data_IF_285663332010
#
_entry.id   IF_285663332010
#
_cell.length_a   1.000
_cell.length_b   1.000
_cell.length_c   1.000
_cell.angle_alpha   90.00
_cell.angle_beta   90.00
_cell.angle_gamma   90.00
#
_symmetry.space_group_name_H-M   'P 1'
#
loop_
_entity.id
_entity.type
_entity.pdbx_description
1 polymer ?
#
# COMPACT_ATOMS: atom_id res chain seq x y z
N UNK A 1 -11.53 -43.50 31.87
CA UNK A 1 -10.12 -43.76 31.92
C UNK A 1 -10.09 -42.48 31.58
N UNK A 2 -9.64 -41.20 32.34
CA UNK A 2 -8.46 -40.17 32.43
C UNK A 2 -7.48 -39.94 30.70
N UNK A 3 -7.45 -38.59 31.19
CA UNK A 3 -6.66 -38.02 31.47
C UNK A 3 -7.22 -36.72 30.99
N UNK A 4 -7.17 -35.43 32.34
CA UNK A 4 -6.77 -34.25 32.01
C UNK A 4 -5.72 -33.87 31.44
N UNK A 5 -5.34 -33.15 31.00
CA UNK A 5 -3.73 -32.26 30.98
C UNK A 5 -4.14 -30.76 30.55
N UNK A 6 -4.41 -30.39 32.23
CA UNK A 6 -4.23 -28.59 32.24
C UNK A 6 -3.05 -28.54 31.92
N UNK A 7 -2.53 -27.35 31.12
CA UNK A 7 -1.32 -26.73 30.52
C UNK A 7 -1.43 -25.41 31.13
N UNK A 8 -1.47 -25.05 32.70
CA UNK A 8 -0.78 -23.58 32.88
C UNK A 8 0.65 -23.04 32.79
N UNK A 9 0.15 -22.04 31.72
CA UNK A 9 1.47 -21.21 31.53
C UNK A 9 1.06 -20.08 32.22
N UNK A 10 1.96 -20.26 33.23
CA UNK A 10 2.10 -19.05 33.93
C UNK A 10 2.95 -17.62 33.69
N UNK A 11 2.33 -16.77 33.51
CA UNK A 11 3.12 -15.48 33.71
C UNK A 11 4.44 -15.24 34.18
N UNK A 12 5.22 -14.62 33.86
CA UNK A 12 5.72 -13.27 34.28
C UNK A 12 6.72 -12.48 33.29
N UNK A 13 7.09 -11.33 33.53
CA UNK A 13 8.24 -10.55 33.11
C UNK A 13 7.38 -8.72 32.98
N UNK A 14 6.85 -8.06 33.85
CA UNK A 14 7.44 -6.68 33.82
C UNK A 14 8.82 -6.38 33.89
N UNK A 15 8.91 -5.36 32.37
CA UNK A 15 10.35 -4.78 32.98
C UNK A 15 9.56 -3.10 33.05
N UNK A 16 10.00 -2.85 34.00
CA UNK A 16 9.27 -1.01 34.15
C UNK A 16 10.34 -0.46 33.68
N UNK A 17 10.36 0.25 32.16
CA UNK A 17 11.64 1.34 32.24
C UNK A 17 11.37 2.59 32.97
N UNK A 18 12.35 2.76 33.65
CA UNK A 18 12.88 4.17 34.39
C UNK A 18 12.98 5.17 33.41
N UNK A 19 12.42 5.99 34.07
CA UNK A 19 12.67 8.16 32.91
C UNK A 19 13.49 8.36 33.82
N UNK A 20 14.62 8.55 33.41
CA UNK A 20 15.99 9.69 33.94
C UNK A 20 15.37 10.62 33.33
N UNK A 21 15.19 11.65 34.31
CA UNK A 21 14.99 12.95 34.29
C UNK A 21 16.57 14.00 34.32
N UNK A 22 16.89 14.30 33.29
CA UNK A 22 18.29 14.77 32.96
C UNK A 22 18.06 16.26 33.94
N UNK A 23 19.09 16.89 34.72
CA UNK A 23 18.98 18.24 35.70
C UNK A 23 19.63 19.27 34.35
N UNK A 24 19.00 20.44 34.18
CA UNK A 24 19.70 21.53 33.76
C UNK A 24 20.54 21.68 34.62
N UNK A 25 21.74 22.00 34.01
CA UNK A 25 22.60 23.01 35.64
C UNK A 25 22.94 24.50 34.45
N UNK A 26 22.07 25.64 35.15
CA UNK A 26 22.69 26.96 34.67
C UNK A 26 24.15 27.19 35.07
N UNK A 27 25.24 27.36 34.71
CA UNK A 27 26.32 28.31 34.47
C UNK A 27 26.88 29.27 34.20
N UNK A 28 26.52 30.64 35.10
CA UNK A 28 26.74 32.19 34.72
C UNK A 28 28.27 32.15 34.43
N UNK A 29 28.77 33.20 33.27
CA UNK A 29 30.08 33.58 33.66
C UNK A 29 30.68 33.90 32.63
N UNK A 30 30.60 35.02 32.17
CA UNK A 30 32.14 36.45 31.60
C UNK A 30 32.17 36.24 30.54
N UNK A 31 31.69 37.25 29.75
CA UNK A 31 32.63 38.38 29.12
C UNK A 31 33.04 38.31 27.70
N UNK A 32 32.87 38.74 26.29
CA UNK A 32 33.25 39.91 25.36
C UNK A 32 34.47 39.56 24.69
N UNK A 33 34.29 38.94 23.63
CA UNK A 33 35.34 39.13 22.33
C UNK A 33 34.72 38.96 21.42
N UNK A 34 34.58 40.23 20.25
CA UNK A 34 34.11 40.98 18.70
C UNK A 34 35.19 40.11 18.00
N UNK A 35 34.92 39.16 17.54
CA UNK A 35 35.06 38.56 16.25
C UNK A 35 34.51 38.36 15.33
N UNK A 36 34.65 39.49 14.16
CA UNK A 36 33.71 38.85 12.79
C UNK A 36 33.97 37.59 12.42
N UNK A 37 33.34 36.98 12.36
CA UNK A 37 33.73 35.34 11.15
C UNK A 37 32.02 34.92 10.97
N UNK A 38 32.00 35.01 9.47
CA UNK A 38 30.85 33.88 8.78
C UNK A 38 30.47 33.45 9.40
N UNK A 39 28.85 33.80 9.17
CA UNK A 39 27.39 33.03 9.03
C UNK A 39 27.45 31.74 7.94
N UNK A 40 27.94 30.65 8.25
CA UNK A 40 27.84 29.17 8.27
C UNK A 40 26.31 28.97 7.85
N UNK A 41 25.31 29.99 7.14
CA UNK A 41 23.84 29.23 6.70
C UNK A 41 23.76 27.37 6.70
N UNK A 42 23.61 26.77 7.73
CA UNK A 42 23.76 25.38 8.12
C UNK A 42 22.02 25.70 6.98
N UNK A 43 21.81 25.44 5.48
CA UNK A 43 20.38 24.86 4.89
C UNK A 43 20.82 23.86 5.59
N UNK A 44 19.34 23.84 6.64
CA UNK A 44 18.92 22.80 6.58
C UNK A 44 18.18 22.13 5.62
N UNK A 45 18.82 21.13 4.80
CA UNK A 45 18.90 20.55 3.63
C UNK A 45 17.51 19.50 4.17
N UNK A 46 16.23 19.36 3.77
CA UNK A 46 15.03 19.10 3.72
C UNK A 46 15.40 18.11 3.06
N UNK A 47 15.67 16.85 3.52
CA UNK A 47 15.43 15.85 3.07
C UNK A 47 13.96 15.57 2.42
N UNK A 48 13.82 15.94 0.94
CA UNK A 48 12.64 15.66 0.15
C UNK A 48 12.84 14.03 -0.04
N UNK A 49 11.64 13.29 0.03
CA UNK A 49 11.62 12.27 -0.35
C UNK A 49 12.21 12.06 -1.80
N UNK A 50 13.08 11.40 -2.03
CA UNK A 50 13.84 10.89 -3.36
C UNK A 50 12.85 10.57 -3.88
N UNK A 51 11.85 11.43 -4.48
CA UNK A 51 11.00 10.53 -5.90
C UNK A 51 11.88 10.06 -6.95
N UNK A 52 12.32 8.72 -6.73
CA UNK A 52 12.91 7.84 -7.28
C UNK A 52 12.86 8.24 -8.73
N UNK A 53 14.10 8.96 -9.77
CA UNK A 53 13.62 8.75 -10.62
C UNK A 53 13.18 7.69 -11.65
N UNK A 54 11.98 7.61 -12.00
CA UNK A 54 10.94 6.14 -12.81
C UNK A 54 12.60 6.11 -13.57
N UNK A 55 12.97 4.79 -13.21
CA UNK A 55 13.65 4.02 -14.48
C UNK A 55 12.94 3.71 -15.44
N UNK A 56 13.55 4.81 -16.82
CA UNK A 56 12.86 4.45 -18.06
C UNK A 56 12.25 3.18 -18.48
N UNK A 57 11.42 2.90 -18.59
CA UNK A 57 10.55 1.52 -18.91
C UNK A 57 9.97 0.69 -18.00
N UNK A 58 9.98 0.62 -16.60
CA UNK A 58 9.43 -0.37 -15.77
C UNK A 58 7.92 0.16 -15.37
N UNK A 59 6.95 -0.73 -14.89
CA UNK A 59 5.86 -0.67 -14.82
C UNK A 59 5.86 -0.81 -13.55
N UNK A 60 4.69 -0.90 -12.80
CA UNK A 60 4.54 -0.68 -11.05
C UNK A 60 3.22 -1.50 -11.62
N UNK A 61 3.06 -2.54 -11.01
CA UNK A 61 1.40 -2.84 -10.20
C UNK A 61 1.34 -3.48 -8.89
N UNK A 62 -0.01 -3.06 -8.86
CA UNK A 62 -0.46 -3.79 -7.79
C UNK A 62 -1.62 -4.92 -7.66
N UNK A 63 -1.21 -5.93 -6.94
CA UNK A 63 -2.55 -6.83 -6.72
C UNK A 63 -3.32 -6.72 -5.24
N UNK A 64 -4.60 -6.86 -5.46
CA UNK A 64 -5.53 -6.81 -4.27
C UNK A 64 -6.18 -8.28 -4.42
N UNK A 65 -5.85 -9.07 -3.26
CA UNK A 65 -6.60 -10.49 -3.40
C UNK A 65 -8.01 -10.19 -1.89
N UNK A 66 -8.97 -10.83 -2.40
CA UNK A 66 -10.22 -10.69 -1.84
C UNK A 66 -10.79 -11.73 -1.43
N UNK A 67 -11.31 -12.16 -0.33
CA UNK A 67 -12.50 -13.50 -0.09
C UNK A 67 -14.00 -12.54 -0.42
N UNK A 68 -14.82 -13.45 -1.59
CA UNK A 68 -16.28 -13.11 -1.36
C UNK A 68 -16.76 -13.65 -0.42
N UNK A 69 -17.64 -12.72 -0.09
CA UNK A 69 -18.82 -13.22 1.07
C UNK A 69 -20.23 -14.30 0.59
N UNK A 70 -20.57 -15.35 1.42
CA UNK A 70 -21.28 -15.86 1.06
C UNK A 70 -22.44 -15.70 0.07
N UNK A 71 -22.49 -15.83 -0.45
CA UNK A 71 -24.22 -15.21 -1.58
C UNK A 71 -23.74 -14.50 -2.92
N UNK A 72 -22.46 -14.18 -2.84
CA UNK A 72 -21.70 -12.90 -4.06
C UNK A 72 -21.13 -14.04 -5.05
N UNK A 73 -21.50 -13.29 -6.40
CA UNK A 73 -20.76 -13.84 -7.15
C UNK A 73 -19.95 -13.17 -8.17
N UNK A 74 -18.76 -13.92 -8.57
CA UNK A 74 -17.65 -12.65 -9.54
C UNK A 74 -17.90 -12.25 -10.05
N UNK A 75 -19.08 -12.59 -11.16
CA UNK A 75 -20.18 -11.91 -12.47
C UNK A 75 -21.35 -10.41 -11.83
N UNK A 76 -21.25 -10.65 -10.83
CA UNK A 76 -21.90 -9.33 -10.33
C UNK A 76 -20.79 -8.68 -9.39
N UNK A 77 -19.75 -8.70 -9.11
CA UNK A 77 -18.54 -7.76 -8.67
C UNK A 77 -17.68 -7.34 -9.92
N UNK A 78 -17.84 -8.12 -11.37
CA UNK A 78 -17.42 -7.85 -12.22
C UNK A 78 -18.01 -6.70 -13.13
N UNK A 79 -19.26 -6.50 -13.00
CA UNK A 79 -20.55 -5.70 -13.83
C UNK A 79 -20.24 -4.17 -12.49
N UNK A 80 -20.10 -4.57 -11.28
CA UNK A 80 -20.07 -3.30 -10.41
C UNK A 80 -18.75 -2.77 -10.47
N UNK A 81 -17.57 -3.64 -10.75
CA UNK A 81 -16.07 -3.21 -10.90
C UNK A 81 -15.94 -2.40 -12.09
N UNK A 82 -16.74 -2.65 -13.16
CA UNK A 82 -16.97 -2.49 -14.55
C UNK A 82 -17.27 -1.03 -14.93
N UNK A 83 -19.04 -0.88 -14.04
CA UNK A 83 -19.28 0.52 -14.35
C UNK A 83 -18.89 1.24 -13.11
N UNK A 84 -18.35 1.02 -11.68
CA UNK A 84 -18.00 1.93 -10.93
C UNK A 84 -16.47 2.31 -10.88
N UNK A 85 -15.22 1.03 -10.69
CA UNK A 85 -14.03 1.22 -10.18
C UNK A 85 -12.95 1.73 -11.72
N UNK A 86 -14.08 0.66 -12.77
CA UNK A 86 -13.21 1.34 -13.86
C UNK A 86 -12.85 2.58 -14.39
N UNK A 87 -14.24 3.55 -14.07
CA UNK A 87 -13.31 4.95 -14.30
C UNK A 87 -12.71 5.32 -13.60
N UNK A 88 -12.98 5.12 -12.19
CA UNK A 88 -12.08 5.84 -11.37
C UNK A 88 -10.41 4.95 -12.04
N UNK A 89 -10.45 4.01 -12.07
CA UNK A 89 -8.97 3.49 -12.41
C UNK A 89 -8.35 5.07 -13.47
N UNK A 90 -9.20 4.29 -14.47
CA UNK A 90 -8.19 5.15 -16.00
C UNK A 90 -8.34 6.73 -15.78
N UNK A 91 -9.27 7.36 -14.59
CA UNK A 91 -8.58 9.19 -14.43
C UNK A 91 -7.43 9.13 -13.75
N UNK A 92 -6.87 8.30 -13.22
CA UNK A 92 -5.32 7.53 -12.49
C UNK A 92 -4.17 8.23 -13.55
N UNK A 93 -3.44 8.99 -13.36
CA UNK A 93 -2.08 9.07 -14.23
C UNK A 93 -1.68 7.75 -14.49
N UNK A 94 -1.01 7.60 -15.64
CA UNK A 94 -0.19 6.45 -15.99
C UNK A 94 -0.94 4.46 -15.42
N UNK A 95 -2.35 5.33 -15.89
CA UNK A 95 -2.70 3.67 -15.75
C UNK A 95 -2.48 3.45 -17.18
N UNK A 96 -1.89 2.01 -16.61
CA UNK A 96 -1.88 1.15 -18.02
C UNK A 96 -3.21 -0.06 -18.28
N UNK A 97 -3.29 -1.21 -17.51
CA UNK A 97 -4.28 -2.47 -17.59
C UNK A 97 -4.54 -2.50 -16.18
N UNK A 98 -6.05 -3.16 -16.45
CA UNK A 98 -6.39 -3.93 -15.37
C UNK A 98 -6.78 -5.51 -15.52
N UNK A 99 -6.58 -6.38 -14.20
CA UNK A 99 -7.55 -7.13 -14.72
C UNK A 99 -8.26 -7.51 -13.73
N UNK A 100 -9.08 -8.51 -13.78
CA UNK A 100 -10.32 -9.14 -12.35
C UNK A 100 -10.15 -10.70 -12.57
N UNK A 101 -9.89 -11.15 -11.51
CA UNK A 101 -9.01 -13.01 -11.65
C UNK A 101 -10.35 -13.42 -10.39
N UNK A 102 -10.66 -14.46 -10.78
CA UNK A 102 -11.79 -15.40 -10.55
C UNK A 102 -10.71 -15.83 -9.92
N UNK A 103 -10.68 -16.61 -8.41
CA UNK A 103 -9.65 -17.95 -7.71
C UNK A 103 -11.02 -18.68 -6.94
N UNK A 104 -10.53 -19.70 -6.39
CA UNK A 104 -11.31 -20.67 -6.00
C UNK A 104 -11.57 -20.08 -4.29
N UNK A 105 -13.10 -19.67 -4.26
CA UNK A 105 -13.39 -18.54 -3.08
C UNK A 105 -13.12 -17.33 -3.33
N UNK A 106 -12.96 -16.51 -3.95
CA UNK A 106 -12.26 -14.95 -3.92
C UNK A 106 -12.07 -14.46 -5.67
N UNK A 107 -11.30 -13.53 -5.44
CA UNK A 107 -10.94 -12.44 -6.57
C UNK A 107 -9.42 -12.26 -6.26
N UNK A 108 -9.09 -11.78 -7.71
CA UNK A 108 -7.47 -11.10 -7.20
C UNK A 108 -7.82 -10.02 -8.46
N UNK A 109 -7.44 -8.63 -7.93
CA UNK A 109 -7.50 -7.62 -8.85
C UNK A 109 -6.07 -7.72 -9.40
N UNK A 110 -5.89 -7.24 -10.12
CA UNK A 110 -4.66 -6.29 -10.72
C UNK A 110 -4.26 -5.49 -11.52
N UNK A 111 -3.61 -3.82 -11.01
CA UNK A 111 -3.70 -2.79 -11.63
C UNK A 111 -2.03 -2.39 -12.28
N UNK A 112 -1.60 -2.20 -13.44
CA UNK A 112 -0.70 -1.54 -13.66
C UNK A 112 -0.51 -0.23 -14.13
N UNK A 113 0.82 0.57 -14.14
CA UNK A 113 0.76 1.86 -13.72
C UNK A 113 2.40 2.27 -14.45
N UNK A 114 2.14 3.05 -15.12
CA UNK A 114 3.59 3.57 -15.83
C UNK A 114 4.32 4.27 -14.93
N UNK A 115 3.97 4.41 -13.50
CA UNK A 115 4.79 5.06 -12.40
C UNK A 115 4.21 4.83 -11.34
N UNK A 116 5.03 4.65 -10.14
CA UNK A 116 4.76 4.45 -8.52
C UNK A 116 3.72 5.16 -7.89
N UNK A 117 3.47 6.36 -8.36
CA UNK A 117 2.66 7.54 -7.93
C UNK A 117 1.03 7.20 -8.37
N UNK A 118 0.94 6.53 -9.74
CA UNK A 118 -0.24 5.98 -9.69
C UNK A 118 -0.72 4.76 -9.22
N UNK A 119 -0.26 3.67 -8.94
CA UNK A 119 0.09 2.85 -8.22
C UNK A 119 -0.40 2.96 -6.92
N UNK A 120 0.02 4.12 -6.20
CA UNK A 120 -0.10 4.23 -4.45
C UNK A 120 -1.44 5.18 -4.67
N UNK A 121 -1.56 5.81 -5.55
CA UNK A 121 -3.06 6.54 -5.86
C UNK A 121 -4.35 5.87 -6.06
N UNK A 122 -3.95 4.73 -6.85
CA UNK A 122 -4.86 3.82 -7.45
C UNK A 122 -5.38 2.66 -6.03
N UNK A 123 -4.30 3.00 -5.28
CA UNK A 123 -4.89 2.14 -3.86
C UNK A 123 -5.45 3.01 -3.18
N UNK A 124 -5.74 3.85 -2.79
CA UNK A 124 -6.27 5.13 -1.88
C UNK A 124 -7.59 5.07 -2.42
N UNK A 125 -7.76 4.98 -3.67
CA UNK A 125 -8.85 5.29 -4.72
C UNK A 125 -9.80 4.24 -4.43
N UNK A 126 -9.63 2.99 -4.69
CA UNK A 126 -9.67 1.33 -4.48
C UNK A 126 -10.22 1.51 -2.79
N UNK A 127 -9.46 1.42 -1.87
CA UNK A 127 -9.85 1.52 -0.47
C UNK A 127 -10.79 2.52 -0.29
N UNK A 128 -10.98 3.53 -0.98
CA UNK A 128 -12.09 4.36 -0.47
C UNK A 128 -13.59 3.75 -1.38
N UNK A 129 -13.68 3.66 -2.57
CA UNK A 129 -14.41 3.22 -3.51
C UNK A 129 -14.88 1.29 -3.07
N UNK A 130 -14.34 0.77 -2.69
CA UNK A 130 -14.42 -0.56 -1.85
C UNK A 130 -15.16 -0.29 -0.65
N UNK A 131 -15.39 0.90 0.36
CA UNK A 131 -15.86 0.87 1.27
C UNK A 131 -17.52 1.33 1.44
N UNK A 132 -17.32 2.10 -0.05
CA UNK A 132 -18.77 2.56 -0.42
C UNK A 132 -19.60 1.86 -1.21
N UNK A 133 -19.04 1.17 -2.30
CA UNK A 133 -19.45 0.55 -3.20
C UNK A 133 -19.97 -1.17 -2.91
N UNK A 134 -18.92 -1.52 -2.33
CA UNK A 134 -18.62 -2.89 -1.94
C UNK A 134 -19.40 -3.39 -0.56
N UNK A 135 -19.54 -2.77 0.01
CA UNK A 135 -19.50 -3.04 1.65
C UNK A 135 -20.77 -4.52 1.19
N UNK A 136 -19.87 -5.56 2.58
CA UNK A 136 -20.65 -7.13 2.26
C UNK A 136 -20.37 -7.99 1.26
N UNK A 137 -19.34 -7.59 -0.25
CA UNK A 137 -19.05 -8.41 -0.88
C UNK A 137 -17.85 -9.29 -0.67
N UNK A 138 -17.01 -8.61 0.71
CA UNK A 138 -16.06 -9.62 0.94
C UNK A 138 -16.36 -9.91 2.51
N UNK A 139 -15.59 -10.39 2.84
CA UNK A 139 -15.52 -11.31 4.03
C UNK A 139 -14.70 -10.28 5.35
N UNK A 140 -13.58 -9.78 4.76
CA UNK A 140 -12.46 -9.01 5.20
C UNK A 140 -11.82 -7.74 4.27
N UNK A 141 -10.66 -7.25 4.80
CA UNK A 141 -10.31 -6.60 4.02
C UNK A 141 -8.70 -7.35 3.09
N UNK A 142 -8.45 -6.78 1.83
CA UNK A 142 -7.44 -7.54 1.00
C UNK A 142 -6.40 -7.79 1.47
N UNK A 143 -5.95 -8.68 0.92
CA UNK A 143 -4.33 -8.51 1.17
C UNK A 143 -3.76 -7.95 -0.29
N UNK A 144 -3.04 -6.96 0.44
CA UNK A 144 -2.50 -6.03 -1.24
C UNK A 144 -0.84 -6.50 -1.56
N UNK A 145 -0.57 -6.80 -2.73
CA UNK A 145 0.98 -6.74 -2.93
C UNK A 145 1.12 -5.70 -3.60
N UNK A 146 2.70 -4.82 -3.80
CA UNK A 146 3.14 -4.32 -5.08
C UNK A 146 4.02 -4.36 -5.22
N UNK A 147 4.22 -3.79 -6.44
CA UNK A 147 5.47 -4.36 -7.31
C UNK A 147 6.47 -3.68 -8.41
N UNK A 148 7.40 -3.87 -8.99
CA UNK A 148 7.51 -3.25 -10.21
C UNK A 148 8.04 -4.34 -11.31
N UNK A 149 6.87 -4.03 -12.62
CA UNK A 149 7.10 -5.39 -13.14
C UNK A 149 8.99 -5.36 -13.93
N UNK A 150 9.32 -6.07 -14.15
CA UNK A 150 10.58 -6.72 -14.45
C UNK A 150 10.69 -7.54 -15.99
N UNK A 151 9.30 -7.91 -16.22
CA UNK A 151 9.13 -8.38 -17.81
C UNK A 151 7.74 -8.24 -17.96
N UNK A 152 7.73 -8.18 -19.03
CA UNK A 152 6.07 -8.08 -19.36
C UNK A 152 6.21 -8.74 -21.07
N UNK A 153 5.25 -9.44 -21.54
CA UNK A 153 5.63 -10.10 -22.96
C UNK A 153 3.56 -10.21 -23.23
N UNK A 154 3.41 -9.87 -24.45
CA UNK A 154 2.18 -10.00 -25.03
C UNK A 154 2.10 -10.78 -26.35
N UNK A 155 1.34 -11.80 -26.07
CA UNK A 155 1.48 -12.97 -26.96
C UNK A 155 0.37 -12.34 -28.28
N UNK A 156 0.53 -12.88 -29.38
CA UNK A 156 -0.11 -12.21 -30.52
C UNK A 156 -1.49 -12.59 -30.77
N UNK A 157 -1.75 -13.89 -29.95
CA UNK A 157 -3.08 -14.58 -29.51
C UNK A 157 -4.72 -14.09 -29.15
N UNK A 158 -4.48 -12.95 -28.91
CA UNK A 158 -6.05 -12.37 -28.68
C UNK A 158 -6.82 -11.33 -29.34
N UNK A 159 -6.01 -11.64 -30.86
CA UNK A 159 -7.22 -11.03 -31.90
C UNK A 159 -7.81 -11.61 -32.29
N UNK A 160 -8.51 -13.28 -31.85
CA UNK A 160 -9.52 -13.54 -32.53
C UNK A 160 -10.77 -12.65 -32.32
N UNK A 161 -11.41 -12.20 -32.83
CA UNK A 161 -13.44 -11.49 -32.94
C UNK A 161 -13.64 -13.05 -33.08
N UNK A 162 -14.76 -13.41 -32.36
CA UNK A 162 -15.31 -14.37 -32.51
C UNK A 162 -16.46 -14.52 -33.55
N UNK A 163 -15.84 -15.22 -34.41
CA UNK A 163 -17.01 -15.44 -36.16
C UNK A 163 -18.01 -15.79 -35.48
N UNK A 164 -19.33 -14.92 -35.77
CA UNK A 164 -20.59 -15.50 -35.44
C UNK A 164 -21.30 -16.56 -36.25
#
# INVERSE_FOLDING_TARGET
MNSDETFECTSSGSAALSRRSAVLRLGSGGLAALLAGSVISVAAQEASPMAGTPAAGRAYLVTRQYQLAPGHTIEELAAVVESGFLPILRSVPGFLEYFLVGTDGGVLSISVFTEQAGMDESTRRAADWVQQALAGFFTGPPTVTTGSVWLHDVGEAMSGTPEA
#
